data_IF_246970967519
#
_entry.id   IF_246970967519
#
_cell.length_a   1.000
_cell.length_b   1.000
_cell.length_c   1.000
_cell.angle_alpha   90.00
_cell.angle_beta   90.00
_cell.angle_gamma   90.00
#
_symmetry.space_group_name_H-M   'P 1'
#
loop_
_entity.id
_entity.type
_entity.pdbx_description
1 polymer ?
#
# COMPACT_ATOMS: atom_id res chain seq x y z
N UNK A 1 8.73 -2.00 -2.28
CA UNK A 1 8.82 -0.83 -3.32
C UNK A 1 9.92 -0.46 -4.28
N UNK A 2 9.46 -0.34 -5.41
CA UNK A 2 10.90 -0.57 -6.65
C UNK A 2 11.41 0.99 -6.15
N UNK A 3 12.56 1.21 -5.89
CA UNK A 3 13.59 2.16 -6.31
C UNK A 3 13.86 2.92 -7.70
N UNK A 4 13.03 4.05 -7.85
CA UNK A 4 13.37 4.61 -9.15
C UNK A 4 14.22 5.66 -9.10
N UNK A 5 14.59 6.78 -10.07
CA UNK A 5 15.16 7.88 -10.56
C UNK A 5 13.89 8.47 -11.34
N UNK A 6 13.07 9.46 -10.09
CA UNK A 6 11.86 10.47 -11.18
C UNK A 6 12.43 11.35 -12.42
N UNK A 7 13.19 11.59 -12.29
CA UNK A 7 14.11 12.25 -13.29
C UNK A 7 14.35 11.37 -14.50
N UNK A 8 14.59 10.28 -14.90
CA UNK A 8 14.68 9.49 -16.23
C UNK A 8 13.25 9.13 -17.05
N UNK A 9 12.56 10.37 -17.06
CA UNK A 9 11.31 10.51 -17.94
C UNK A 9 11.07 9.11 -19.43
N UNK A 10 12.11 9.13 -20.35
CA UNK A 10 12.30 8.55 -21.50
C UNK A 10 12.67 6.54 -20.60
N UNK A 11 13.50 6.48 -19.82
CA UNK A 11 14.07 5.54 -19.24
C UNK A 11 12.96 5.19 -18.42
N UNK A 12 11.86 5.70 -18.06
CA UNK A 12 10.57 4.91 -17.38
C UNK A 12 9.64 4.28 -18.42
N UNK A 13 9.65 5.25 -19.09
CA UNK A 13 8.36 4.62 -20.37
C UNK A 13 8.57 3.18 -20.92
N UNK A 14 9.75 3.19 -20.77
CA UNK A 14 10.65 1.90 -21.90
C UNK A 14 10.77 0.78 -20.79
N UNK A 15 10.23 0.80 -19.28
CA UNK A 15 10.83 -0.11 -18.53
C UNK A 15 9.80 -0.99 -18.37
N UNK A 16 9.74 -2.01 -18.78
CA UNK A 16 9.00 -3.14 -18.52
C UNK A 16 9.59 -4.13 -17.06
N UNK A 17 8.57 -3.45 -16.27
CA UNK A 17 8.25 -4.13 -15.07
C UNK A 17 8.13 -5.69 -15.00
N UNK A 18 8.06 -6.67 -13.86
CA UNK A 18 7.29 -7.52 -13.30
C UNK A 18 5.95 -7.58 -13.13
N UNK A 19 5.71 -6.96 -12.66
CA UNK A 19 4.18 -6.17 -12.38
C UNK A 19 3.44 -5.87 -13.50
N UNK A 20 4.13 -5.51 -14.85
CA UNK A 20 3.58 -4.88 -15.58
C UNK A 20 1.98 -5.20 -15.89
N UNK A 21 1.40 -3.58 -15.63
CA UNK A 21 -0.16 -4.07 -15.99
C UNK A 21 -0.45 -4.02 -16.94
N UNK A 22 0.35 -3.44 -18.08
CA UNK A 22 0.55 -4.04 -19.41
C UNK A 22 0.29 -5.44 -19.87
N UNK A 23 0.82 -6.51 -19.12
CA UNK A 23 1.03 -8.02 -19.23
C UNK A 23 -0.44 -7.73 -18.93
N UNK A 24 -0.39 -7.89 -17.24
CA UNK A 24 -1.73 -8.24 -17.31
C UNK A 24 -3.14 -8.05 -17.66
N UNK A 25 -3.49 -6.69 -18.37
CA UNK A 25 -4.46 -6.60 -19.07
C UNK A 25 -4.32 -7.26 -20.45
N UNK A 26 -3.31 -7.76 -21.33
CA UNK A 26 -2.84 -8.08 -22.71
C UNK A 26 -3.93 -9.02 -22.96
N UNK A 27 -4.42 -9.94 -22.20
CA UNK A 27 -5.24 -10.72 -22.66
C UNK A 27 -6.73 -10.02 -22.79
N UNK A 28 -6.90 -9.38 -22.02
CA UNK A 28 -8.71 -8.81 -22.02
C UNK A 28 -8.27 -7.66 -23.05
N UNK A 29 -7.34 -6.55 -23.61
CA UNK A 29 -7.09 -5.96 -24.48
C UNK A 29 -7.11 -6.38 -25.66
N UNK A 30 -6.59 -7.72 -26.20
CA UNK A 30 -7.01 -8.48 -27.30
C UNK A 30 -8.02 -9.16 -27.16
N UNK A 31 -8.82 -9.26 -26.40
CA UNK A 31 -10.27 -9.58 -26.43
C UNK A 31 -11.12 -9.01 -26.99
N UNK A 32 -10.71 -7.06 -26.11
CA UNK A 32 -11.72 -5.93 -26.93
C UNK A 32 -11.30 -5.82 -27.57
N UNK A 33 -10.02 -5.63 -28.61
CA UNK A 33 -9.57 -5.31 -29.92
C UNK A 33 -10.56 -6.47 -30.88
N UNK A 34 -10.50 -7.84 -30.53
CA UNK A 34 -10.82 -8.88 -31.41
C UNK A 34 -12.76 -8.79 -31.62
N UNK A 35 -13.08 -7.91 -30.58
CA UNK A 35 -14.50 -7.98 -29.88
C UNK A 35 -15.06 -7.03 -30.83
N UNK A 36 -14.37 -5.54 -30.82
CA UNK A 36 -14.69 -4.26 -31.06
C UNK A 36 -13.97 -4.54 -33.03
N UNK A 37 -13.28 -5.26 -33.32
CA UNK A 37 -13.25 -5.39 -34.69
C UNK A 37 -14.72 -6.14 -35.15
N UNK A 38 -14.84 -7.48 -34.48
CA UNK A 38 -15.72 -8.15 -35.05
C UNK A 38 -17.10 -6.80 -35.26
N UNK A 39 -17.59 -5.93 -34.33
CA UNK A 39 -18.60 -5.08 -34.37
C UNK A 39 -18.86 -4.62 -36.01
N UNK A 40 -16.94 -4.37 -36.15
CA UNK A 40 -16.81 -2.92 -37.09
C UNK A 40 -17.12 -3.73 -38.28
N UNK A 41 -16.32 -5.16 -38.33
CA UNK A 41 -16.76 -5.90 -39.66
C UNK A 41 -18.53 -6.39 -39.93
N UNK A 42 -19.44 -6.57 -38.80
CA UNK A 42 -20.49 -6.63 -39.08
C UNK A 42 -21.32 -5.46 -39.37
N UNK A 43 -21.10 -4.34 -38.78
CA UNK A 43 -21.95 -2.83 -39.63
C UNK A 43 -21.59 -2.72 -40.74
N UNK A 44 -20.25 -2.76 -41.02
CA UNK A 44 -20.08 -2.71 -42.58
C UNK A 44 -20.35 -3.77 -43.44
N UNK A 45 -20.60 -5.19 -43.35
CA UNK A 45 -20.72 -6.56 -44.39
C UNK A 45 -22.10 -6.86 -44.50
N UNK A 46 -22.60 -6.77 -42.77
CA UNK A 46 -24.14 -7.56 -42.63
C UNK A 46 -24.86 -6.58 -42.51
N UNK A 47 -24.83 -5.50 -41.58
CA UNK A 47 -25.81 -4.27 -41.14
C UNK A 47 -25.28 -3.24 -41.55
N UNK A 48 -25.21 -2.99 -42.67
CA UNK A 48 -24.30 -1.57 -43.20
C UNK A 48 -25.55 -0.25 -42.49
N UNK A 49 -24.64 0.46 -41.63
CA UNK A 49 -25.68 1.63 -41.72
C UNK A 49 -26.77 1.50 -40.42
N UNK A 50 -26.62 0.57 -40.14
CA UNK A 50 -28.03 0.05 -38.96
C UNK A 50 -27.45 0.55 -37.76
N UNK A 51 -26.31 0.01 -36.94
CA UNK A 51 -25.44 1.48 -35.75
C UNK A 51 -25.69 2.85 -35.70
N UNK A 52 -26.63 3.38 -34.99
CA UNK A 52 -26.89 4.71 -34.62
C UNK A 52 -26.81 5.48 -33.24
N UNK A 53 -25.69 4.95 -32.91
CA UNK A 53 -25.09 4.60 -31.46
C UNK A 53 -24.86 6.02 -31.04
N UNK A 54 -24.75 6.97 -30.23
CA UNK A 54 -25.00 8.62 -29.78
C UNK A 54 -23.18 8.47 -29.04
N UNK A 55 -22.62 8.79 -29.56
CA UNK A 55 -20.64 9.34 -29.09
C UNK A 55 -21.39 10.19 -27.79
N UNK A 56 -22.44 11.32 -27.70
CA UNK A 56 -22.72 12.28 -26.80
C UNK A 56 -22.86 11.63 -25.40
N UNK A 57 -23.60 9.96 -25.76
CA UNK A 57 -24.04 9.56 -24.21
C UNK A 57 -23.13 8.97 -23.94
N UNK A 58 -21.92 8.61 -24.57
CA UNK A 58 -20.44 7.64 -24.15
C UNK A 58 -19.59 9.09 -23.52
N UNK A 59 -19.29 10.44 -24.39
CA UNK A 59 -18.86 11.44 -23.67
C UNK A 59 -19.24 11.65 -22.42
N UNK A 60 -20.53 11.84 -21.71
CA UNK A 60 -21.02 11.82 -21.03
C UNK A 60 -20.60 10.60 -19.60
N UNK A 61 -20.90 9.37 -20.30
CA UNK A 61 -20.62 8.47 -18.87
C UNK A 61 -19.31 8.49 -19.28
N UNK A 62 -18.41 8.76 -19.81
CA UNK A 62 -16.40 9.11 -19.74
C UNK A 62 -16.43 9.71 -19.07
N UNK A 63 -17.15 10.97 -18.50
CA UNK A 63 -16.75 12.02 -17.38
C UNK A 63 -17.06 11.62 -16.29
N UNK A 64 -18.26 10.86 -15.76
CA UNK A 64 -18.52 10.20 -14.86
C UNK A 64 -17.87 9.20 -14.03
N UNK A 65 -17.33 8.10 -15.28
CA UNK A 65 -16.21 7.24 -14.70
C UNK A 65 -15.32 7.94 -14.66
N UNK A 66 -14.53 8.84 -15.56
CA UNK A 66 -13.55 9.45 -14.91
C UNK A 66 -13.22 10.51 -13.96
N UNK A 67 -14.40 10.79 -13.22
CA UNK A 67 -14.38 11.47 -12.02
C UNK A 67 -14.55 10.43 -10.81
N UNK A 68 -15.50 9.67 -11.07
CA UNK A 68 -15.49 8.03 -10.20
C UNK A 68 -14.03 7.44 -10.11
N UNK A 69 -12.87 7.00 -10.90
CA UNK A 69 -11.59 6.45 -10.94
C UNK A 69 -10.89 7.48 -10.02
N UNK A 70 -10.86 8.80 -10.09
CA UNK A 70 -10.15 9.58 -9.22
C UNK A 70 -10.77 10.26 -8.09
N UNK A 71 -11.67 9.81 -7.40
CA UNK A 71 -11.83 9.26 -6.48
C UNK A 71 -11.82 8.00 -6.11
N UNK A 72 -11.62 7.20 -6.94
CA UNK A 72 -11.71 5.74 -6.30
C UNK A 72 -9.72 5.62 -6.08
N UNK A 73 -8.70 6.65 -7.00
CA UNK A 73 -7.70 6.24 -7.14
C UNK A 73 -6.65 7.54 -5.32
N UNK A 74 -7.60 8.80 -5.64
CA UNK A 74 -7.52 9.49 -4.48
C UNK A 74 -7.39 8.69 -2.67
N UNK A 75 -8.81 8.10 -2.74
CA UNK A 75 -8.63 7.24 -1.74
C UNK A 75 -8.00 5.80 -1.17
N UNK A 76 -7.53 5.07 -2.50
CA UNK A 76 -6.76 4.13 -2.42
C UNK A 76 -5.42 5.26 -2.07
N UNK A 77 -4.92 6.18 -2.70
CA UNK A 77 -3.16 6.84 -2.39
C UNK A 77 -3.26 7.37 -0.68
N UNK A 78 -4.74 7.79 -0.22
CA UNK A 78 -4.55 8.41 1.39
C UNK A 78 -4.37 7.42 2.49
N UNK A 79 -5.23 6.14 1.87
CA UNK A 79 -4.66 4.81 2.74
C UNK A 79 -3.12 4.42 2.31
N UNK A 80 -2.93 4.09 1.48
CA UNK A 80 -1.38 4.19 1.42
C UNK A 80 -0.55 5.31 2.04
N UNK A 81 -0.57 6.66 1.88
CA UNK A 81 -0.10 7.89 2.61
C UNK A 81 0.01 7.94 4.12
N UNK A 82 -1.09 6.99 4.41
CA UNK A 82 -1.36 7.05 5.93
C UNK A 82 -0.01 6.10 6.39
N UNK A 83 -0.68 4.62 5.81
CA UNK A 83 0.34 3.43 6.33
C UNK A 83 1.38 4.02 6.19
N UNK A 84 2.28 4.46 5.20
CA UNK A 84 3.22 5.16 5.36
C UNK A 84 3.83 6.16 6.16
N UNK A 85 3.04 7.10 6.77
CA UNK A 85 2.83 7.81 8.29
C UNK A 85 3.09 7.07 9.39
N UNK A 86 2.39 5.88 9.05
CA UNK A 86 2.31 5.41 10.67
C UNK A 86 3.79 4.67 10.81
N UNK A 87 3.98 4.12 10.02
CA UNK A 87 5.51 3.05 10.05
C UNK A 87 6.58 4.22 10.19
N UNK A 88 6.70 5.83 9.62
CA UNK A 88 7.27 6.86 9.98
C UNK A 88 7.30 7.36 11.32
N UNK A 89 6.29 6.93 11.92
CA UNK A 89 5.99 7.60 13.75
C UNK A 89 6.50 6.18 14.49
N UNK A 90 6.48 4.91 13.36
CA UNK A 90 6.83 3.82 14.44
C UNK A 90 8.59 3.62 14.79
N UNK A 91 9.09 4.39 13.36
CA UNK A 91 10.34 4.45 13.21
C UNK A 91 11.10 5.80 14.36
N UNK A 92 9.92 6.85 14.57
CA UNK A 92 10.38 7.63 15.70
C UNK A 92 10.00 7.61 16.52
N UNK A 93 8.95 6.33 17.44
CA UNK A 93 9.04 6.19 18.62
C UNK A 93 9.79 5.34 19.14
N UNK A 94 10.57 4.49 18.08
CA UNK A 94 11.65 3.20 18.55
C UNK A 94 12.46 3.95 18.82
N UNK A 95 13.31 5.23 18.07
CA UNK A 95 14.30 5.53 17.94
C UNK A 95 14.32 6.58 19.32
N UNK A 96 13.12 7.35 19.61
CA UNK A 96 13.23 8.25 20.47
C UNK A 96 13.18 7.19 22.08
N UNK A 97 12.71 6.36 22.08
CA UNK A 97 12.59 5.61 23.25
C UNK A 97 13.76 4.79 23.29
N UNK A 98 14.74 4.43 22.36
CA UNK A 98 16.07 3.81 22.99
C UNK A 98 16.78 5.13 22.90
N UNK A 99 16.98 6.44 22.69
CA UNK A 99 17.71 7.35 23.38
C UNK A 99 17.41 7.67 24.49
N UNK A 100 16.11 7.73 25.09
CA UNK A 100 15.45 7.90 25.89
C UNK A 100 16.26 6.97 27.60
N UNK A 101 15.99 5.69 27.00
CA UNK A 101 16.28 4.49 27.58
C UNK A 101 17.98 4.38 27.38
N UNK A 102 18.38 4.96 26.72
CA UNK A 102 20.08 5.12 26.49
C UNK A 102 20.70 6.09 27.71
N UNK A 103 19.98 7.41 27.40
CA UNK A 103 20.57 8.51 28.67
C UNK A 103 20.11 8.03 29.95
N UNK A 104 19.13 6.99 30.19
CA UNK A 104 18.47 6.83 31.97
C UNK A 104 19.18 5.67 32.36
N UNK A 105 19.65 4.57 31.31
CA UNK A 105 20.33 2.98 31.86
C UNK A 105 21.41 3.06 31.79
N UNK A 106 22.56 2.78 32.80
CA UNK A 106 23.58 2.85 32.69
C UNK A 106 24.62 1.77 31.46
N UNK A 107 25.40 1.96 31.29
CA UNK A 107 26.25 0.99 30.13
C UNK A 107 26.06 -0.58 31.08
N UNK A 108 26.05 -1.35 29.85
CA UNK A 108 26.19 -2.79 30.58
C UNK A 108 24.99 -3.34 30.97
N UNK A 109 23.94 -2.37 31.45
CA UNK A 109 22.68 -2.89 32.12
C UNK A 109 22.29 -3.98 31.25
N UNK A 110 21.36 -4.80 31.89
CA UNK A 110 20.91 -6.30 30.85
C UNK A 110 19.72 -5.97 30.51
N UNK A 111 18.77 -4.78 30.52
CA UNK A 111 17.90 -4.38 30.45
C UNK A 111 17.72 -3.94 28.71
N UNK A 112 19.01 -3.03 28.77
CA UNK A 112 19.52 -2.12 27.25
C UNK A 112 19.22 -2.98 26.17
N UNK A 113 19.71 -4.31 26.18
CA UNK A 113 19.93 -5.55 25.39
C UNK A 113 18.16 -6.00 25.47
N UNK A 114 17.52 -6.35 26.00
CA UNK A 114 16.21 -7.01 25.98
C UNK A 114 15.86 -5.45 25.47
N UNK A 115 15.32 -4.74 25.98
CA UNK A 115 14.51 -3.64 25.29
C UNK A 115 14.75 -3.32 24.14
N UNK A 116 16.21 -3.35 23.84
CA UNK A 116 16.83 -3.35 22.47
C UNK A 116 15.87 -4.38 21.38
N UNK A 117 15.91 -5.81 21.27
CA UNK A 117 15.09 -6.64 21.08
C UNK A 117 13.74 -7.04 21.16
N UNK A 118 13.06 -6.10 22.14
CA UNK A 118 11.59 -5.88 22.03
C UNK A 118 11.07 -5.27 20.94
N UNK A 119 12.04 -3.78 20.79
CA UNK A 119 11.33 -2.75 20.20
C UNK A 119 11.77 -3.16 18.76
N UNK A 120 13.06 -3.85 18.16
CA UNK A 120 13.19 -4.41 17.01
C UNK A 120 12.60 -5.43 16.88
N UNK A 121 11.78 -6.68 17.72
CA UNK A 121 10.93 -7.38 17.62
C UNK A 121 9.62 -6.98 17.06
N UNK A 122 8.58 -5.81 17.88
CA UNK A 122 8.05 -5.42 17.72
C UNK A 122 7.26 -5.54 16.16
N UNK A 123 8.60 -4.31 15.20
CA UNK A 123 8.12 -3.85 13.82
C UNK A 123 8.36 -5.14 13.34
N UNK A 124 9.04 -5.95 13.62
CA UNK A 124 9.25 -7.38 12.61
C UNK A 124 7.52 -8.01 12.57
N UNK A 125 7.17 -8.25 14.04
CA UNK A 125 5.87 -8.80 14.29
C UNK A 125 4.79 -8.09 13.89
N UNK A 126 4.88 -6.87 13.86
CA UNK A 126 3.69 -5.90 13.22
C UNK A 126 3.80 -6.47 11.68
N UNK A 127 4.90 -6.09 10.55
CA UNK A 127 4.89 -6.32 9.62
C UNK A 127 3.89 -7.53 9.31
N UNK A 128 4.54 -8.74 10.07
CA UNK A 128 4.04 -9.84 9.89
C UNK A 128 2.40 -10.13 9.88
N UNK A 129 1.91 -9.42 11.64
CA UNK A 129 0.55 -9.47 11.64
C UNK A 129 -0.12 -8.38 10.58
N UNK A 130 -0.08 -7.83 10.19
CA UNK A 130 -0.47 -6.76 8.82
C UNK A 130 -0.63 -7.84 7.69
N UNK A 131 0.32 -8.80 7.40
CA UNK A 131 0.02 -9.58 5.98
C UNK A 131 -0.80 -10.84 6.07
N UNK A 132 -1.07 -10.54 7.61
CA UNK A 132 -1.89 -12.01 7.86
C UNK A 132 -3.10 -11.09 7.84
N UNK A 133 -4.28 -11.75 7.57
CA UNK A 133 -5.62 -11.78 7.68
C UNK A 133 -6.34 -12.08 8.73
N UNK A 134 -6.25 -12.97 9.73
CA UNK A 134 -6.74 -14.05 10.60
C UNK A 134 -5.47 -14.64 11.20
N UNK A 135 -5.04 -13.58 12.24
CA UNK A 135 -4.02 -13.98 13.61
C UNK A 135 -4.89 -14.43 14.76
N UNK A 136 -4.89 -15.51 15.11
CA UNK A 136 -5.69 -16.04 16.58
C UNK A 136 -4.82 -15.81 18.01
N UNK A 137 -3.81 -14.65 17.58
CA UNK A 137 -2.90 -14.51 18.55
C UNK A 137 -2.31 -13.23 18.25
N UNK A 138 -2.88 -11.97 18.98
CA UNK A 138 -2.22 -10.60 18.87
C UNK A 138 -0.55 -9.97 18.86
N UNK A 139 0.02 -10.54 18.60
CA UNK A 139 1.74 -10.74 18.74
C UNK A 139 2.58 -9.45 19.06
N UNK A 140 1.80 -8.44 18.47
CA UNK A 140 2.52 -7.09 18.49
C UNK A 140 2.06 -6.53 19.88
N UNK A 141 0.74 -6.86 20.38
CA UNK A 141 0.16 -6.58 22.03
C UNK A 141 0.94 -7.05 22.86
N UNK A 142 1.42 -8.30 22.63
CA UNK A 142 2.26 -9.08 23.89
C UNK A 142 4.00 -8.97 23.99
N UNK A 143 4.37 -8.32 22.74
CA UNK A 143 5.96 -7.47 22.76
C UNK A 143 5.64 -5.93 23.04
N UNK A 144 4.30 -5.64 22.82
CA UNK A 144 4.33 -4.45 23.84
C UNK A 144 4.25 -4.42 25.18
N UNK A 145 2.95 -5.45 25.79
CA UNK A 145 3.20 -5.81 27.12
C UNK A 145 4.00 -6.02 27.80
N UNK A 146 5.15 -6.55 27.54
CA UNK A 146 6.42 -7.15 28.04
C UNK A 146 7.46 -5.90 27.42
N UNK A 147 6.96 -4.95 26.67
CA UNK A 147 7.93 -3.61 27.16
C UNK A 147 7.33 -2.82 28.10
N UNK A 148 5.90 -2.63 28.17
CA UNK A 148 5.56 -1.92 29.00
C UNK A 148 6.15 -2.30 30.63
N UNK A 149 6.34 -3.94 30.79
CA UNK A 149 6.29 -5.06 31.68
C UNK A 149 8.09 -4.39 32.34
N UNK A 150 9.00 -4.79 31.38
CA UNK A 150 10.39 -4.66 31.58
C UNK A 150 10.38 -3.04 32.28
N UNK A 151 9.93 -2.03 31.79
CA UNK A 151 9.98 -0.56 32.46
C UNK A 151 9.29 -0.75 33.33
N UNK A 152 8.08 -1.11 33.77
CA UNK A 152 7.76 -0.98 35.08
C UNK A 152 8.55 -1.84 36.04
N UNK A 153 8.98 -3.14 35.63
CA UNK A 153 9.82 -3.51 36.28
C UNK A 153 11.14 -2.86 37.05
N UNK A 154 11.95 -1.71 36.02
CA UNK A 154 13.09 -0.93 36.22
C UNK A 154 12.79 0.19 36.90
N UNK A 155 11.30 0.57 37.36
CA UNK A 155 10.41 1.81 38.26
C UNK A 155 10.66 1.03 39.46
N UNK A 156 10.11 -0.43 39.50
CA UNK A 156 9.66 -0.55 40.92
C UNK A 156 11.24 -0.98 41.71
N UNK A 157 12.15 -1.34 40.85
CA UNK A 157 13.61 -1.80 41.50
C UNK A 157 14.41 -0.33 41.48
N UNK A 158 13.77 1.02 41.39
CA UNK A 158 14.22 2.24 41.50
C UNK A 158 15.39 2.28 40.41
N UNK A 159 15.12 1.31 39.63
CA UNK A 159 16.39 1.90 38.42
C UNK A 159 16.29 2.86 37.34
N UNK A 160 14.49 3.17 37.17
CA UNK A 160 14.05 4.26 36.90
C UNK A 160 13.11 4.98 37.69
N UNK A 161 13.19 6.43 37.87
CA UNK A 161 12.66 7.09 38.54
C UNK A 161 10.86 7.40 37.97
N UNK A 162 10.61 7.91 38.75
CA UNK A 162 8.94 7.88 38.24
C UNK A 162 8.95 9.28 36.75
N UNK A 163 9.05 10.31 36.82
CA UNK A 163 9.73 11.31 35.99
C UNK A 163 10.36 10.39 34.96
N UNK A 164 10.72 9.84 34.74
CA UNK A 164 11.67 9.37 33.86
C UNK A 164 10.53 7.85 32.86
N UNK A 165 9.86 7.24 33.96
CA UNK A 165 8.65 6.53 33.04
C UNK A 165 7.72 7.80 32.54
N UNK A 166 6.91 8.92 33.31
CA UNK A 166 6.46 9.52 32.19
C UNK A 166 7.02 10.23 31.17
N UNK A 167 8.08 10.48 30.91
CA UNK A 167 8.73 10.72 29.71
C UNK A 167 8.88 9.70 28.51
N UNK A 168 8.74 8.30 29.30
CA UNK A 168 8.88 7.20 28.36
C UNK A 168 7.43 6.60 27.99
N UNK A 169 7.01 6.96 28.57
CA UNK A 169 5.38 6.51 28.57
C UNK A 169 4.46 7.08 27.13
N UNK A 170 4.69 8.12 26.36
CA UNK A 170 4.18 8.49 25.11
C UNK A 170 4.93 7.53 23.93
N UNK A 171 6.23 7.22 23.85
CA UNK A 171 7.28 6.58 22.73
C UNK A 171 6.51 5.38 23.17
N UNK A 172 6.19 4.63 24.77
CA UNK A 172 6.03 3.58 24.69
C UNK A 172 4.08 3.31 23.98
N UNK A 173 3.65 3.80 24.36
CA UNK A 173 1.67 4.34 24.11
C UNK A 173 2.01 4.25 22.26
N UNK A 174 2.33 5.11 21.76
CA UNK A 174 2.38 5.04 20.40
C UNK A 174 2.67 3.44 19.41
N UNK A 175 4.17 2.47 20.29
CA UNK A 175 3.45 1.50 19.52
C UNK A 175 1.91 0.81 19.55
N UNK A 176 1.48 1.01 20.28
CA UNK A 176 -0.20 0.35 20.22
C UNK A 176 -1.12 1.35 19.59
N UNK A 177 -1.04 2.54 19.72
CA UNK A 177 -1.98 3.15 18.89
C UNK A 177 -1.05 2.95 17.33
N UNK A 178 -0.29 3.23 16.94
CA UNK A 178 0.38 3.06 15.84
C UNK A 178 -0.11 1.72 15.01
N UNK A 179 -0.01 0.04 15.67
CA UNK A 179 -0.68 -0.91 15.67
C UNK A 179 -2.13 -0.59 15.51
N UNK A 180 -2.91 -0.22 15.92
CA UNK A 180 -4.78 -0.11 16.07
C UNK A 180 -4.48 1.20 14.55
N UNK A 181 -3.82 2.01 14.37
CA UNK A 181 -3.80 2.67 13.00
C UNK A 181 -3.49 2.07 11.69
N UNK A 182 -2.87 0.72 11.71
CA UNK A 182 -2.13 0.20 10.83
C UNK A 182 -3.36 -1.08 10.49
N UNK A 183 -4.20 -1.54 11.41
CA UNK A 183 -5.40 -2.35 11.42
C UNK A 183 -6.29 -2.10 11.08
N UNK A 184 -6.54 -0.72 11.50
CA UNK A 184 -7.96 0.06 11.00
C UNK A 184 -7.89 -0.40 9.33
N UNK A 185 -6.50 0.22 8.59
CA UNK A 185 -6.48 0.52 7.19
C UNK A 185 -6.46 -0.97 7.08
N UNK A 186 -5.82 -2.01 7.77
CA UNK A 186 -6.08 -3.55 7.05
C UNK A 186 -6.95 -4.40 7.19
N UNK A 187 -8.02 -3.96 8.33
CA UNK A 187 -9.64 -4.54 8.60
C UNK A 187 -10.75 -3.83 8.14
N UNK A 188 -10.68 -2.14 7.44
CA UNK A 188 -11.78 -1.45 6.82
C UNK A 188 -11.41 -0.93 5.41
N UNK A 189 -11.38 -2.21 4.65
CA UNK A 189 -11.51 -1.28 3.22
C UNK A 189 -12.39 -1.10 2.42
N UNK A 190 -12.15 -0.23 1.34
CA UNK A 190 -12.93 0.48 1.04
C UNK A 190 -14.03 0.11 0.40
N UNK A 191 -15.81 0.17 0.68
CA UNK A 191 -16.51 -0.63 0.78
C UNK A 191 -16.84 -0.97 -1.12
N UNK A 192 -17.30 -2.58 -0.28
CA UNK A 192 -16.98 -3.50 -1.52
C UNK A 192 -18.45 -3.15 -2.83
N UNK A 193 -18.85 -2.82 -2.42
CA UNK A 193 -20.16 -1.98 -3.55
C UNK A 193 -19.96 -0.89 -4.39
N UNK A 194 -18.50 -0.06 -3.91
CA UNK A 194 -18.33 0.85 -4.24
C UNK A 194 -16.91 0.26 -5.65
N UNK A 195 -16.05 -0.54 -5.41
CA UNK A 195 -14.88 -1.10 -6.09
C UNK A 195 -16.37 -2.11 -7.37
N UNK A 196 -16.80 -2.76 -6.39
CA UNK A 196 -17.84 -3.34 -7.60
C UNK A 196 -18.83 -2.93 -8.72
N UNK A 197 -19.08 -1.77 -8.03
CA UNK A 197 -20.19 -0.41 -9.17
C UNK A 197 -19.06 -0.16 -10.12
N UNK A 198 -18.09 0.21 -9.65
CA UNK A 198 -16.59 1.20 -10.41
C UNK A 198 -16.53 -0.39 -11.64
N UNK A 199 -16.27 -1.44 -11.26
CA UNK A 199 -15.47 -2.32 -12.23
C UNK A 199 -16.94 -2.79 -13.67
N UNK A 200 -18.05 -2.96 -12.82
CA UNK A 200 -19.53 -3.42 -13.87
C UNK A 200 -19.44 -2.08 -14.68
N UNK A 201 -18.98 -0.58 -14.13
CA UNK A 201 -19.36 0.41 -15.23
C UNK A 201 -18.21 0.17 -16.10
N UNK A 202 -17.17 0.25 -15.95
CA UNK A 202 -15.94 0.06 -16.78
C UNK A 202 -16.09 -0.88 -18.35
N UNK A 203 -16.48 -2.20 -17.31
CA UNK A 203 -17.18 -3.20 -18.38
C UNK A 203 -18.03 -2.98 -19.65
N UNK A 204 -19.82 -2.45 -18.91
CA UNK A 204 -20.65 -1.78 -19.51
C UNK A 204 -19.92 -0.64 -20.50
N UNK A 205 -19.34 0.19 -20.16
CA UNK A 205 -18.93 1.47 -20.95
C UNK A 205 -18.01 0.84 -21.83
N UNK A 206 -17.18 0.03 -21.58
CA UNK A 206 -15.77 -0.56 -22.97
C UNK A 206 -17.27 -1.73 -23.67
N UNK A 207 -17.82 -2.13 -23.41
CA UNK A 207 -18.83 -3.22 -24.33
C UNK A 207 -19.69 -2.06 -25.10
N UNK A 208 -20.47 -1.37 -24.73
CA UNK A 208 -21.15 -0.57 -25.35
C UNK A 208 -20.05 0.66 -26.66
N UNK A 209 -19.13 0.82 -25.93
CA UNK A 209 -18.47 1.58 -26.77
C UNK A 209 -18.01 1.42 -28.49
N UNK A 210 -18.28 0.22 -28.89
CA UNK A 210 -17.84 0.31 -30.56
C UNK A 210 -19.52 0.34 -31.18
N UNK A 211 -20.22 -0.12 -30.55
CA UNK A 211 -21.74 0.48 -31.03
C UNK A 211 -22.01 1.68 -31.27
N UNK A 212 -21.49 2.57 -30.61
CA UNK A 212 -21.59 4.03 -30.62
C UNK A 212 -20.17 4.43 -31.72
N UNK A 213 -19.20 3.90 -31.80
CA UNK A 213 -17.62 4.37 -32.21
C UNK A 213 -17.51 4.25 -33.49
N UNK A 214 -18.37 2.77 -34.16
CA UNK A 214 -17.91 2.25 -35.58
C UNK A 214 -18.49 2.97 -36.70
N UNK A 215 -19.88 4.16 -36.63
CA UNK A 215 -20.30 4.59 -37.61
C UNK A 215 -19.10 5.48 -37.72
N UNK A 216 -18.33 6.28 -36.99
CA UNK A 216 -17.65 7.69 -37.57
C UNK A 216 -16.41 7.04 -37.62
N UNK A 217 -16.02 5.57 -36.74
CA UNK A 217 -14.08 5.62 -37.01
C UNK A 217 -13.98 3.86 -37.37
N UNK A 218 -15.43 3.38 -38.14
CA UNK A 218 -15.40 2.00 -38.55
C UNK A 218 -14.09 1.63 -37.84
N UNK A 219 -13.05 0.35 -38.93
CA UNK A 219 -11.88 -0.26 -37.82
C UNK A 219 -11.53 0.22 -36.65
N UNK A 220 -11.10 1.91 -36.80
CA UNK A 220 -10.22 2.08 -35.92
C UNK A 220 -10.89 2.22 -34.63
N UNK A 221 -12.31 2.03 -34.48
CA UNK A 221 -12.87 1.45 -33.57
C UNK A 221 -12.02 0.48 -32.69
N UNK A 222 -11.60 -0.32 -33.09
CA UNK A 222 -10.57 -1.75 -32.50
C UNK A 222 -9.68 -1.18 -31.66
N UNK A 223 -9.11 -0.12 -32.21
CA UNK A 223 -7.69 0.54 -31.42
C UNK A 223 -8.51 1.37 -30.45
N UNK A 224 -9.41 2.46 -30.87
CA UNK A 224 -9.54 3.22 -29.50
C UNK A 224 -10.27 2.65 -28.46
N UNK A 225 -11.33 2.00 -28.99
CA UNK A 225 -11.68 0.51 -27.35
C UNK A 225 -10.48 0.53 -26.60
N UNK A 226 -9.79 -0.23 -27.50
CA UNK A 226 -8.70 -0.96 -26.80
C UNK A 226 -7.67 -0.47 -25.56
N UNK A 227 -7.52 1.11 -26.35
CA UNK A 227 -6.70 2.12 -25.45
C UNK A 227 -7.54 2.76 -24.49
N UNK A 228 -9.20 2.92 -24.64
CA UNK A 228 -9.45 3.63 -23.81
C UNK A 228 -9.88 2.45 -22.53
N UNK A 229 -10.26 1.14 -22.99
CA UNK A 229 -10.16 0.08 -22.11
C UNK A 229 -8.91 -0.12 -21.13
N UNK A 230 -7.33 0.33 -21.61
CA UNK A 230 -6.32 -0.06 -21.04
C UNK A 230 -6.00 1.36 -19.92
N UNK A 231 -6.61 2.71 -20.70
CA UNK A 231 -6.35 3.36 -19.65
C UNK A 231 -7.71 3.41 -18.69
N UNK A 232 -8.60 3.33 -18.27
CA UNK A 232 -9.43 2.71 -17.55
C UNK A 232 -9.31 1.45 -16.60
N UNK A 233 -8.85 0.38 -16.93
CA UNK A 233 -8.46 -0.41 -16.71
C UNK A 233 -6.99 -0.48 -15.29
N UNK A 234 -6.34 0.52 -16.30
CA UNK A 234 -4.93 0.62 -15.62
C UNK A 234 -5.10 1.60 -14.36
N UNK A 235 -5.89 2.62 -14.45
CA UNK A 235 -6.04 3.35 -13.51
C UNK A 235 -6.80 2.54 -12.46
N UNK A 236 -7.61 1.59 -12.12
CA UNK A 236 -8.76 0.93 -11.77
C UNK A 236 -7.17 -0.41 -10.90
N UNK A 237 -6.62 -1.07 -12.14
CA UNK A 237 -5.40 -1.66 -11.31
C UNK A 237 -4.27 -1.01 -10.11
N UNK A 238 -4.16 0.37 -11.05
CA UNK A 238 -3.28 1.11 -9.81
C UNK A 238 -3.68 1.34 -8.56
N UNK A 239 -5.24 1.69 -8.70
CA UNK A 239 -5.76 2.42 -6.84
C UNK A 239 -6.01 0.71 -6.37
N UNK A 240 -6.58 -0.32 -6.71
CA UNK A 240 -6.39 -1.64 -5.99
C UNK A 240 -5.04 -2.53 -5.64
N UNK A 241 -3.93 -2.26 -6.35
CA UNK A 241 -2.37 -2.23 -6.02
C UNK A 241 -2.26 -1.05 -4.56
N UNK A 242 -2.36 -0.20 -4.70
CA UNK A 242 -2.05 1.11 -3.22
C UNK A 242 -3.16 0.76 -2.84
N UNK A 243 -4.32 0.25 -2.48
CA UNK A 243 -5.01 0.07 -1.82
C UNK A 243 -4.64 -0.78 -0.59
N UNK A 244 -3.79 -1.44 -0.39
CA UNK A 244 -3.58 -2.46 0.66
C UNK A 244 -1.64 -2.46 1.05
N UNK A 245 -1.77 -1.51 1.11
CA UNK A 245 0.04 -0.79 1.33
C UNK A 245 0.70 -1.84 2.43
N UNK A 246 0.53 -3.10 2.89
CA UNK A 246 1.54 -3.94 3.97
C UNK A 246 1.32 -5.58 2.95
N UNK A 247 1.52 -5.51 2.14
CA UNK A 247 1.05 -6.62 1.05
C UNK A 247 2.15 -7.38 1.09
N UNK A 248 2.56 -7.54 0.09
CA UNK A 248 3.96 -8.44 -1.05
C UNK A 248 3.88 -7.46 -2.38
N UNK A 249 3.17 -7.12 -2.93
CA UNK A 249 2.91 -6.64 -4.19
C UNK A 249 4.44 -5.44 -4.28
N UNK A 250 4.86 -4.82 -5.85
CA UNK A 250 6.08 -4.00 -5.73
C UNK A 250 5.44 -2.68 -5.57
N UNK A 251 4.35 -2.15 -5.71
CA UNK A 251 4.07 -0.81 -4.80
C UNK A 251 3.86 -0.37 -3.39
N UNK A 252 3.64 -1.84 -2.58
CA UNK A 252 3.53 -1.62 -1.08
C UNK A 252 4.43 -1.33 -0.63
N UNK A 253 4.28 -0.65 0.66
CA UNK A 253 5.09 -0.07 1.49
C UNK A 253 6.60 -1.22 2.21
N UNK A 254 7.50 -0.81 1.88
CA UNK A 254 9.09 -1.84 2.12
C UNK A 254 9.04 -2.19 3.83
N UNK A 255 7.58 -2.42 4.24
CA UNK A 255 7.88 -2.70 5.76
C UNK A 255 9.05 -3.40 5.92
N UNK A 256 9.65 -4.71 5.26
CA UNK A 256 10.96 -4.85 5.76
C UNK A 256 11.61 -4.79 6.10
N UNK A 257 12.20 -3.74 5.14
CA UNK A 257 13.70 -2.94 4.91
C UNK A 257 13.22 -1.78 6.16
N UNK A 258 12.05 -1.30 6.76
CA UNK A 258 11.85 -0.12 7.85
C UNK A 258 11.98 -1.10 9.09
N UNK A 259 11.49 -2.11 9.40
CA UNK A 259 11.43 -2.50 10.55
C UNK A 259 13.64 -3.63 10.65
N UNK A 260 13.48 -3.87 9.20
CA UNK A 260 15.41 -4.25 9.72
C UNK A 260 16.09 -2.61 10.07
N UNK A 261 15.65 -1.76 9.48
CA UNK A 261 16.29 -0.24 9.77
C UNK A 261 16.47 -0.12 11.29
N UNK A 262 14.79 0.05 11.76
CA UNK A 262 14.62 0.10 13.16
C UNK A 262 15.50 -1.19 14.32
N UNK A 263 15.16 -1.93 13.57
CA UNK A 263 16.32 -3.28 14.56
C UNK A 263 17.78 -2.70 14.70
N UNK A 264 18.17 -2.57 13.76
CA UNK A 264 19.70 -2.05 13.55
C UNK A 264 20.49 -0.27 14.48
N UNK A 265 19.13 0.18 14.35
CA UNK A 265 19.62 1.59 14.86
C UNK A 265 18.77 1.58 16.72
N UNK A 266 18.20 0.74 16.89
CA UNK A 266 18.01 0.76 18.17
C UNK A 266 19.12 0.03 18.99
N UNK A 267 19.36 -0.98 18.01
CA UNK A 267 20.19 -2.33 18.61
C UNK A 267 21.82 -0.90 18.69
N UNK A 268 22.01 -0.35 17.62
CA UNK A 268 23.13 0.58 17.65
C UNK A 268 23.97 1.56 18.94
N UNK A 269 22.27 1.99 18.88
CA UNK A 269 22.30 2.84 20.23
C UNK A 269 22.11 1.97 21.60
N UNK A 270 21.28 1.23 21.71
CA UNK A 270 21.67 0.48 23.39
C UNK A 270 22.41 -0.56 23.57
N UNK A 271 23.03 -1.09 22.70
CA UNK A 271 24.38 -1.53 22.64
C UNK A 271 25.74 -1.88 21.87
N UNK A 272 26.04 -0.34 22.01
CA UNK A 272 26.93 0.16 21.04
C UNK A 272 28.69 0.20 21.93
N UNK A 273 28.48 -0.66 23.13
CA UNK A 273 29.55 -1.33 24.37
C UNK A 273 30.02 -2.67 23.55
N UNK A 274 29.41 -3.62 22.92
CA UNK A 274 29.42 -5.01 22.81
C UNK A 274 30.24 -5.09 21.27
N UNK A 275 30.59 -4.42 20.31
CA UNK A 275 31.03 -4.68 19.02
C UNK A 275 32.22 -4.61 19.36
N UNK A 276 33.04 -3.90 20.51
CA UNK A 276 34.53 -3.85 20.23
C UNK A 276 35.33 -4.85 20.74
N UNK A 277 34.77 -6.22 21.52
CA UNK A 277 35.37 -7.50 21.81
C UNK A 277 35.42 -8.40 21.01
N UNK A 278 35.46 -8.62 19.48
CA UNK A 278 35.64 -9.55 18.31
C UNK A 278 36.66 -8.93 17.56
N UNK A 279 37.87 -8.52 18.04
CA UNK A 279 38.95 -8.68 16.97
C UNK A 279 39.87 -9.39 18.02
#
# INVERSE_FOLDING_TARGET
MISYNPKSWWGLIFKFHKSDTFRRLLPAMLSVALFSAGIAYADQHLLPNQLKGTTALHALLGFVISMLLVFRTNTAYERWWEGRRLWGSLTNASRNLALKLDAYLPDGHPSRRLLAELIGAYADNLKHHLRVSISVEHRPNRIAAQLFAEVARLNSKGELSGDKLLCLNPDLSAFADICGGCERIQKTPIPYSYSLFLKKFIFLYIVSMPFCFVPDFHYWTALITTLVFYVLASLELIAEEIENPFGDDANDLPTDDIAANIRIRVRELLVHGETGHRR
#
